data_IF_267880582585
#
_entry.id   IF_267880582585
#
_cell.length_a   1.000
_cell.length_b   1.000
_cell.length_c   1.000
_cell.angle_alpha   90.00
_cell.angle_beta   90.00
_cell.angle_gamma   90.00
#
_symmetry.space_group_name_H-M   'P 1'
#
loop_
_entity.id
_entity.type
_entity.pdbx_description
1 polymer ?
#
# COMPACT_ATOMS: atom_id res chain seq x y z
N UNK A 1 1.06 -10.27 43.21
CA UNK A 1 1.23 -8.77 43.03
C UNK A 1 0.66 -7.26 43.97
N UNK A 2 1.47 -6.99 44.56
CA UNK A 2 0.71 -5.77 45.43
C UNK A 2 0.45 -4.86 44.71
N UNK A 3 -0.51 -3.64 45.16
CA UNK A 3 -0.57 -2.44 45.14
C UNK A 3 0.56 -1.58 44.64
N UNK A 4 1.85 -1.52 45.63
CA UNK A 4 3.07 -0.92 45.23
C UNK A 4 3.93 -1.41 44.16
N UNK A 5 4.09 -3.17 44.08
CA UNK A 5 4.72 -3.40 43.29
C UNK A 5 4.29 -3.01 41.65
N UNK A 6 2.84 -2.75 41.55
CA UNK A 6 2.01 -2.32 40.43
C UNK A 6 2.07 -0.79 40.21
N UNK A 7 2.63 0.10 41.00
CA UNK A 7 2.75 1.20 40.99
C UNK A 7 3.81 1.68 40.16
N UNK A 8 4.85 0.55 40.97
CA UNK A 8 6.43 1.24 40.47
C UNK A 8 6.61 0.34 38.71
N UNK A 9 6.07 -0.48 38.53
CA UNK A 9 5.96 -0.97 37.04
C UNK A 9 4.88 -0.18 36.18
N UNK A 10 4.24 0.31 36.67
CA UNK A 10 3.41 1.42 35.95
C UNK A 10 4.21 2.60 35.90
N UNK A 11 5.01 3.24 36.36
CA UNK A 11 5.90 4.44 36.46
C UNK A 11 6.99 4.06 35.66
N UNK A 12 7.32 2.42 35.20
CA UNK A 12 8.34 2.16 34.19
C UNK A 12 8.05 2.01 33.17
N UNK A 13 6.70 1.69 32.95
CA UNK A 13 6.13 1.67 31.64
C UNK A 13 5.47 3.07 31.16
N UNK A 14 5.73 3.58 32.01
CA UNK A 14 5.16 5.60 31.83
C UNK A 14 6.95 6.08 31.16
N UNK A 15 7.61 5.82 31.48
CA UNK A 15 9.08 6.08 31.26
C UNK A 15 9.31 5.23 30.23
N UNK A 16 9.05 4.26 29.91
CA UNK A 16 9.30 3.57 28.49
C UNK A 16 8.25 4.29 27.30
N UNK A 17 7.06 4.51 27.29
CA UNK A 17 6.29 4.90 26.33
C UNK A 17 6.12 6.24 26.25
N UNK A 18 6.34 6.75 25.51
CA UNK A 18 6.37 8.16 24.61
C UNK A 18 4.50 9.04 24.68
N UNK A 19 3.10 8.17 25.12
CA UNK A 19 2.66 8.14 25.07
C UNK A 19 1.78 7.19 26.72
N UNK A 20 0.84 8.55 27.19
CA UNK A 20 0.33 7.58 28.42
C UNK A 20 -0.86 6.61 28.04
N UNK A 21 -1.49 6.32 27.16
CA UNK A 21 -2.20 5.69 26.71
C UNK A 21 -1.23 4.42 26.67
N UNK A 22 -0.49 4.40 25.83
CA UNK A 22 -0.30 2.96 25.27
C UNK A 22 0.72 2.56 26.31
N UNK A 23 0.88 2.94 28.07
CA UNK A 23 1.55 2.81 29.02
C UNK A 23 1.40 1.84 29.86
N UNK A 24 -0.55 2.01 29.76
CA UNK A 24 -1.27 1.26 30.03
C UNK A 24 -1.43 -0.49 29.70
N UNK A 25 -1.43 -0.03 28.35
CA UNK A 25 -1.23 -1.40 27.68
C UNK A 25 0.07 -2.33 27.77
N UNK A 26 0.80 -1.81 27.15
CA UNK A 26 2.46 -1.85 27.42
C UNK A 26 2.92 -2.95 29.42
N UNK A 27 1.76 -2.27 30.14
CA UNK A 27 1.85 -2.85 31.17
C UNK A 27 1.31 -4.63 31.27
N UNK A 28 0.17 -4.15 30.49
CA UNK A 28 -0.79 -5.18 30.79
C UNK A 28 -0.29 -6.06 30.12
N UNK A 29 -0.13 -5.93 28.49
CA UNK A 29 0.59 -7.14 27.79
C UNK A 29 1.82 -7.67 28.67
N UNK A 30 2.59 -6.71 29.61
CA UNK A 30 3.73 -7.19 30.13
C UNK A 30 3.65 -8.46 31.25
N UNK A 31 2.03 -8.54 31.94
CA UNK A 31 2.06 -8.99 32.93
C UNK A 31 1.08 -10.20 32.69
N UNK A 32 0.18 -10.35 31.13
CA UNK A 32 -0.02 -11.15 30.45
C UNK A 32 1.06 -12.37 30.07
N UNK A 33 2.57 -11.69 29.52
CA UNK A 33 3.29 -12.74 29.23
C UNK A 33 4.33 -12.76 30.51
N UNK A 34 3.98 -12.08 31.58
CA UNK A 34 4.87 -12.88 33.03
C UNK A 34 3.89 -14.17 33.63
N UNK A 35 2.77 -14.08 33.64
CA UNK A 35 1.88 -14.80 33.78
C UNK A 35 2.19 -16.08 33.00
N UNK A 36 1.98 -16.05 31.85
CA UNK A 36 2.06 -16.80 30.86
C UNK A 36 3.52 -18.18 31.48
N UNK A 37 4.36 -16.98 31.88
CA UNK A 37 5.12 -17.44 31.93
C UNK A 37 6.09 -18.13 33.43
N UNK A 38 5.06 -18.18 34.57
CA UNK A 38 5.17 -18.31 35.53
C UNK A 38 5.86 -17.40 36.89
N UNK A 39 6.21 -16.28 36.55
CA UNK A 39 7.06 -15.33 36.61
C UNK A 39 6.65 -14.03 37.28
N UNK A 40 5.37 -13.81 37.46
CA UNK A 40 4.61 -12.83 37.57
C UNK A 40 5.39 -11.68 38.65
N UNK A 41 5.21 -12.59 40.37
CA UNK A 41 6.35 -12.18 41.08
C UNK A 41 7.26 -11.55 40.89
N UNK A 42 8.00 -11.60 40.15
CA UNK A 42 9.56 -11.40 39.53
C UNK A 42 9.23 -10.37 38.89
N UNK A 43 9.71 -8.49 39.41
CA UNK A 43 9.39 -7.58 39.29
C UNK A 43 10.25 -7.04 38.21
N UNK A 44 11.51 -8.07 38.09
CA UNK A 44 12.73 -7.36 37.50
C UNK A 44 12.75 -8.27 36.23
N UNK A 45 11.91 -9.44 36.08
CA UNK A 45 11.54 -9.98 34.89
C UNK A 45 10.58 -8.91 34.28
N UNK A 46 9.15 -8.63 34.80
CA UNK A 46 8.53 -7.85 34.25
C UNK A 46 9.01 -6.37 33.96
N UNK A 47 9.69 -6.03 34.17
CA UNK A 47 10.32 -4.57 33.97
C UNK A 47 11.43 -5.02 32.72
N UNK A 48 11.85 -6.16 32.60
CA UNK A 48 12.55 -6.51 31.15
C UNK A 48 11.99 -6.70 30.18
N UNK A 49 10.10 -7.47 29.87
CA UNK A 49 9.65 -7.26 29.47
C UNK A 49 9.30 -5.87 29.10
N UNK A 50 8.79 -4.81 29.33
CA UNK A 50 7.93 -4.09 29.35
C UNK A 50 9.68 -2.77 28.72
N UNK A 51 10.22 -2.80 28.80
CA UNK A 51 11.95 -2.27 27.96
C UNK A 51 12.01 -2.69 27.19
N UNK A 52 11.61 -4.12 26.59
CA UNK A 52 11.43 -4.70 25.51
C UNK A 52 10.08 -4.46 24.55
N UNK A 53 9.62 -4.61 24.93
CA UNK A 53 7.67 -3.98 24.43
C UNK A 53 8.69 -2.97 23.64
N UNK A 54 8.45 -2.29 24.52
CA UNK A 54 9.07 -0.16 24.12
C UNK A 54 10.23 -0.07 22.99
N UNK A 55 11.16 -0.95 23.09
CA UNK A 55 12.15 -0.88 22.15
C UNK A 55 11.21 -1.27 20.78
N UNK A 56 10.48 -2.27 21.02
CA UNK A 56 10.23 -2.94 19.67
C UNK A 56 9.28 -1.75 19.29
N UNK A 57 8.23 -1.22 19.94
CA UNK A 57 6.94 -0.41 19.26
C UNK A 57 7.94 0.75 18.98
N UNK A 58 8.98 1.56 19.49
CA UNK A 58 9.91 2.57 19.16
C UNK A 58 10.72 2.22 17.37
N UNK A 59 11.15 1.14 17.40
CA UNK A 59 11.67 0.43 16.24
C UNK A 59 10.03 0.18 15.13
N UNK A 60 9.34 -0.25 15.42
CA UNK A 60 8.24 0.02 14.60
C UNK A 60 7.67 1.42 13.90
N UNK A 61 7.83 2.11 15.15
CA UNK A 61 7.41 3.61 14.73
C UNK A 61 8.35 4.31 13.91
N UNK A 62 9.83 4.05 14.17
CA UNK A 62 10.70 4.64 12.86
C UNK A 62 10.97 4.40 11.89
N UNK A 63 10.24 2.37 11.66
CA UNK A 63 10.40 2.26 10.62
C UNK A 63 9.61 2.62 9.45
N UNK A 64 8.30 3.04 10.16
CA UNK A 64 6.79 3.47 9.66
C UNK A 64 6.80 5.15 9.27
N UNK A 65 7.96 5.87 10.32
CA UNK A 65 8.56 7.01 9.67
C UNK A 65 9.31 7.47 8.78
N UNK A 66 10.45 6.54 8.83
CA UNK A 66 10.96 6.59 7.18
C UNK A 66 10.53 5.70 6.60
N UNK A 67 9.31 5.17 6.27
CA UNK A 67 8.42 4.82 4.87
C UNK A 67 7.89 6.01 4.46
N UNK A 68 7.08 6.77 5.71
CA UNK A 68 6.49 8.04 5.60
C UNK A 68 6.98 9.29 5.05
N UNK A 69 8.62 9.41 5.71
CA UNK A 69 9.53 10.05 4.97
C UNK A 69 10.27 10.12 3.52
N UNK A 70 10.46 8.81 3.65
CA UNK A 70 11.23 8.55 1.97
C UNK A 70 10.03 8.55 1.07
N UNK A 71 8.48 8.78 1.32
CA UNK A 71 6.96 9.10 0.68
C UNK A 71 6.94 10.54 0.66
N UNK A 72 7.24 11.06 1.61
CA UNK A 72 7.27 12.72 1.53
C UNK A 72 8.08 13.61 0.55
N UNK A 73 9.32 12.77 0.46
CA UNK A 73 10.42 13.35 -0.59
C UNK A 73 9.78 12.85 -2.21
N UNK A 74 9.02 12.50 -2.58
CA UNK A 74 8.06 12.35 -3.86
C UNK A 74 7.83 13.86 -3.97
N UNK A 75 7.69 14.55 -5.16
CA UNK A 75 6.79 15.83 -5.56
C UNK A 75 5.81 15.32 -5.49
N UNK A 76 4.69 15.93 -4.76
CA UNK A 76 3.66 15.77 -5.02
C UNK A 76 2.90 16.36 -6.10
N UNK A 77 2.87 15.18 -7.11
CA UNK A 77 2.28 15.37 -8.17
C UNK A 77 1.09 15.67 -8.64
N UNK A 78 0.60 17.13 -8.58
CA UNK A 78 -0.87 17.24 -9.01
C UNK A 78 -1.79 16.38 -9.22
N UNK A 79 -2.60 15.84 -8.69
CA UNK A 79 -3.33 15.07 -9.63
C UNK A 79 -4.34 16.36 -9.60
N UNK A 80 -4.39 17.18 -11.03
CA UNK A 80 -5.35 17.65 -11.44
C UNK A 80 -6.52 16.40 -11.07
N UNK A 81 -7.54 16.36 -11.14
CA UNK A 81 -8.63 15.10 -11.24
C UNK A 81 -9.27 15.73 -12.68
N UNK A 82 -8.80 15.53 -13.61
CA UNK A 82 -9.71 15.73 -14.84
C UNK A 82 -10.42 15.00 -15.03
N UNK A 83 -11.75 15.44 -14.54
CA UNK A 83 -12.79 15.20 -14.52
C UNK A 83 -12.85 14.49 -15.75
N UNK A 84 -13.35 13.05 -15.62
CA UNK A 84 -13.50 11.81 -16.88
C UNK A 84 -14.91 11.88 -17.53
N UNK A 85 -14.53 13.08 -18.58
CA UNK A 85 -15.91 13.91 -19.84
C UNK A 85 -16.68 12.37 -19.86
N UNK A 86 -17.48 12.38 -19.85
CA UNK A 86 -18.69 11.48 -19.73
C UNK A 86 -18.59 10.82 -21.40
N UNK A 87 -18.53 9.53 -21.73
CA UNK A 87 -18.40 8.82 -23.12
C UNK A 87 -19.65 8.81 -23.84
N UNK A 88 -20.03 9.32 -25.15
CA UNK A 88 -21.60 8.73 -25.01
C UNK A 88 -21.72 7.27 -25.52
N UNK A 89 -22.51 7.17 -25.69
CA UNK A 89 -22.87 5.52 -26.10
C UNK A 89 -22.53 4.83 -27.10
N UNK A 90 -21.63 3.71 -26.45
CA UNK A 90 -21.03 3.29 -27.26
C UNK A 90 -21.66 1.53 -27.25
N UNK A 91 -21.24 0.96 -28.21
CA UNK A 91 -21.07 -0.43 -28.65
C UNK A 91 -20.13 -1.19 -27.10
N UNK A 92 -20.49 -1.81 -26.75
CA UNK A 92 -19.67 -2.93 -25.18
C UNK A 92 -18.05 -3.36 -26.32
N UNK A 93 -18.15 -3.54 -27.19
CA UNK A 93 -16.40 -3.66 -27.31
C UNK A 93 -15.40 -2.32 -27.65
N UNK A 94 -16.22 -1.28 -28.02
CA UNK A 94 -15.79 -0.17 -27.63
C UNK A 94 -15.81 1.11 -26.72
N UNK A 95 -16.45 0.64 -26.00
CA UNK A 95 -16.62 1.09 -24.81
C UNK A 95 -15.70 0.64 -23.79
N UNK A 96 -15.20 -0.57 -23.61
CA UNK A 96 -13.84 -0.73 -22.94
C UNK A 96 -12.89 -0.46 -23.40
N UNK A 97 -12.56 0.11 -24.62
CA UNK A 97 -11.10 0.60 -25.07
C UNK A 97 -11.47 2.03 -25.06
N UNK A 98 -12.49 2.16 -24.92
CA UNK A 98 -12.43 4.06 -24.65
C UNK A 98 -12.42 4.41 -23.03
N UNK A 99 -12.55 3.55 -22.45
CA UNK A 99 -12.77 3.86 -21.16
C UNK A 99 -11.24 3.35 -20.57
N UNK A 100 -10.48 1.89 -21.18
CA UNK A 100 -8.93 2.01 -21.09
C UNK A 100 -8.08 3.12 -21.33
N UNK A 101 -8.44 3.71 -22.45
CA UNK A 101 -7.49 4.48 -23.07
C UNK A 101 -7.71 6.24 -21.97
N UNK A 102 -8.79 6.16 -21.43
CA UNK A 102 -9.51 7.11 -20.74
C UNK A 102 -8.03 7.16 -19.27
N UNK A 103 -8.00 5.81 -18.87
CA UNK A 103 -7.59 5.55 -17.94
C UNK A 103 -5.86 5.34 -18.68
N UNK A 104 -5.76 5.97 -19.52
CA UNK A 104 -4.03 6.12 -20.14
C UNK A 104 -3.85 4.72 -21.10
N UNK A 105 -4.11 3.98 -20.99
CA UNK A 105 -3.43 2.70 -21.37
C UNK A 105 -3.26 2.43 -22.29
N UNK A 106 -2.09 2.48 -22.60
CA UNK A 106 -1.26 1.97 -23.88
C UNK A 106 -2.03 0.91 -24.83
N UNK A 107 -1.10 1.03 -26.30
CA UNK A 107 -2.00 0.06 -27.09
C UNK A 107 -1.85 -1.13 -26.76
N UNK A 108 -0.19 -1.13 -25.91
CA UNK A 108 0.23 -2.57 -26.08
C UNK A 108 -0.82 -2.95 -24.57
N UNK A 109 -0.86 -2.16 -23.92
CA UNK A 109 -1.61 -2.69 -22.35
C UNK A 109 -2.95 -2.85 -22.99
N UNK A 110 -3.81 -2.23 -23.73
CA UNK A 110 -5.10 -2.55 -23.81
C UNK A 110 -5.07 -3.65 -24.88
N UNK A 111 -4.03 -4.19 -25.91
CA UNK A 111 -4.05 -5.60 -26.37
C UNK A 111 -4.12 -6.67 -25.27
N UNK A 112 -3.01 -6.28 -24.98
CA UNK A 112 -2.97 -7.48 -23.25
C UNK A 112 -4.20 -7.57 -22.45
N UNK A 113 -4.51 -6.38 -22.08
CA UNK A 113 -5.99 -6.58 -21.58
C UNK A 113 -7.24 -7.32 -22.14
N UNK A 114 -7.49 -6.82 -23.41
CA UNK A 114 -8.27 -7.73 -24.29
C UNK A 114 -8.31 -8.88 -24.68
N UNK A 115 -7.01 -8.87 -24.75
CA UNK A 115 -6.45 -10.45 -25.55
C UNK A 115 -6.50 -10.36 -27.38
N UNK A 116 -6.35 -8.90 -27.52
CA UNK A 116 -6.82 -8.25 -29.08
C UNK A 116 -5.38 -8.56 -30.34
N UNK A 117 -5.78 -9.14 -31.06
CA UNK A 117 -4.80 -8.39 -32.17
C UNK A 117 -4.37 -7.50 -32.47
N UNK A 118 -3.02 -7.17 -33.02
CA UNK A 118 -2.90 -5.54 -33.38
C UNK A 118 -3.67 -5.10 -34.92
N UNK A 119 -4.54 -5.84 -35.46
CA UNK A 119 -5.21 -5.57 -36.26
C UNK A 119 -6.50 -5.55 -36.00
N UNK A 120 -7.08 -6.21 -34.73
CA UNK A 120 -8.30 -5.90 -33.96
C UNK A 120 -8.38 -4.43 -33.09
N UNK A 121 -7.37 -4.48 -32.37
CA UNK A 121 -6.75 -3.38 -31.95
C UNK A 121 -7.36 -1.81 -32.97
N UNK A 122 -6.65 -1.76 -34.07
CA UNK A 122 -6.70 -0.30 -35.48
C UNK A 122 -8.43 -0.36 -35.44
N UNK A 123 -8.74 -1.68 -35.61
CA UNK A 123 -10.34 -1.89 -36.49
C UNK A 123 -11.38 -1.32 -35.27
N UNK A 124 -10.75 -1.32 -33.69
CA UNK A 124 -11.35 -1.07 -32.81
C UNK A 124 -11.47 0.60 -32.57
N UNK A 125 -10.18 1.01 -32.65
CA UNK A 125 -9.54 2.51 -32.48
C UNK A 125 -10.30 3.61 -33.58
N UNK A 126 -10.27 2.69 -35.03
CA UNK A 126 -11.43 3.41 -35.95
C UNK A 126 -12.57 3.69 -36.23
N UNK A 127 -13.14 2.48 -35.61
CA UNK A 127 -14.56 2.72 -35.25
C UNK A 127 -15.08 4.07 -34.02
N UNK A 128 -14.27 4.00 -32.95
CA UNK A 128 -14.22 4.74 -31.89
C UNK A 128 -13.79 6.08 -32.33
N UNK A 129 -12.63 6.63 -33.15
CA UNK A 129 -12.72 7.55 -33.66
C UNK A 129 -14.10 8.22 -34.71
N UNK A 130 -14.69 7.42 -35.46
CA UNK A 130 -15.62 8.08 -36.08
C UNK A 130 -16.97 8.27 -34.84
N UNK A 131 -17.03 7.33 -33.84
CA UNK A 131 -18.12 7.55 -32.94
C UNK A 131 -18.13 8.75 -31.85
N UNK A 132 -16.47 9.14 -31.84
CA UNK A 132 -16.43 10.65 -31.01
C UNK A 132 -16.73 11.88 -31.80
N UNK A 133 -16.62 11.59 -33.25
CA UNK A 133 -16.93 12.74 -33.72
C UNK A 133 -15.55 13.91 -33.99
N UNK A 134 -14.54 13.52 -33.86
CA UNK A 134 -13.31 14.49 -34.02
C UNK A 134 -13.26 14.93 -32.48
N UNK A 135 -13.77 14.74 -31.26
CA UNK A 135 -12.67 14.90 -30.03
C UNK A 135 -11.39 13.84 -30.06
N UNK A 136 -10.29 14.65 -29.40
CA UNK A 136 -9.48 14.20 -29.11
C UNK A 136 -9.53 12.68 -27.81
N UNK A 137 -9.22 11.75 -28.42
CA UNK A 137 -8.73 10.83 -27.52
C UNK A 137 -8.03 11.11 -26.53
N UNK A 138 -7.90 11.51 -25.05
CA UNK A 138 -6.91 11.63 -23.94
C UNK A 138 -5.62 11.38 -24.65
N UNK A 139 -4.27 11.92 -24.96
CA UNK A 139 -3.25 11.16 -25.06
C UNK A 139 -2.27 10.28 -24.32
N UNK A 140 -2.62 9.05 -25.32
CA UNK A 140 -2.40 7.92 -25.24
C UNK A 140 -0.78 7.65 -25.18
N UNK A 141 -0.37 8.83 -23.88
CA UNK A 141 1.17 9.14 -23.88
C UNK A 141 1.66 8.35 -22.53
N UNK A 142 0.64 7.97 -21.76
CA UNK A 142 1.27 8.09 -20.24
C UNK A 142 1.21 6.13 -19.79
N UNK A 143 0.41 5.10 -20.77
CA UNK A 143 0.12 3.96 -20.22
C UNK A 143 -0.67 3.82 -18.77
N UNK A 144 -0.21 2.29 -18.81
CA UNK A 144 -1.52 2.31 -17.28
C UNK A 144 -0.61 2.66 -16.19
N UNK A 145 -0.87 3.91 -15.30
CA UNK A 145 -0.52 5.10 -14.23
C UNK A 145 -0.55 6.35 -15.19
N UNK A 146 -0.79 6.52 -16.27
CA UNK A 146 -1.40 7.84 -16.59
C UNK A 146 -0.43 8.67 -16.13
N UNK A 147 -0.77 10.17 -16.09
CA UNK A 147 0.02 11.09 -15.81
C UNK A 147 1.11 10.93 -14.84
N UNK A 148 0.99 9.67 -14.28
CA UNK A 148 2.38 9.85 -12.99
C UNK A 148 3.03 7.76 -13.42
N UNK A 149 2.96 7.88 -14.69
CA UNK A 149 3.81 7.11 -15.13
C UNK A 149 5.33 7.15 -15.22
N UNK A 150 5.77 8.47 -15.69
CA UNK A 150 7.10 8.67 -15.11
C UNK A 150 7.74 8.47 -13.52
N UNK A 151 6.80 9.14 -12.56
CA UNK A 151 7.04 8.77 -10.88
C UNK A 151 6.86 7.18 -10.61
N UNK A 152 6.23 6.29 -11.46
CA UNK A 152 6.05 5.11 -11.29
C UNK A 152 7.02 4.34 -11.48
N UNK A 153 7.54 4.51 -12.58
CA UNK A 153 9.09 3.85 -13.44
C UNK A 153 9.89 4.15 -12.63
N UNK A 154 10.21 5.86 -12.44
CA UNK A 154 11.10 6.28 -11.34
C UNK A 154 11.27 5.40 -10.26
N UNK A 155 10.08 5.14 -9.58
CA UNK A 155 9.86 4.40 -7.92
C UNK A 155 10.20 2.84 -8.06
N UNK A 156 9.97 1.77 -9.44
CA UNK A 156 9.92 0.71 -9.75
C UNK A 156 11.64 0.90 -9.92
N UNK A 157 12.33 1.81 -10.78
CA UNK A 157 14.08 1.95 -10.84
C UNK A 157 14.37 1.48 -9.71
N UNK A 158 14.34 2.61 -8.73
CA UNK A 158 14.87 2.70 -7.26
C UNK A 158 14.40 1.81 -6.62
N UNK A 159 13.69 0.79 -6.84
CA UNK A 159 13.37 -0.35 -6.00
C UNK A 159 13.14 -1.90 -6.87
N UNK A 160 14.09 -2.28 -7.23
CA UNK A 160 14.35 -3.19 -8.01
C UNK A 160 13.66 -4.84 -7.37
N UNK A 161 12.96 -4.63 -6.42
CA UNK A 161 12.55 -6.31 -5.58
C UNK A 161 11.27 -5.95 -5.65
N UNK A 162 10.75 -4.67 -6.02
CA UNK A 162 9.31 -4.67 -6.66
C UNK A 162 8.77 -5.49 -7.77
N UNK A 163 7.52 -5.42 -7.86
CA UNK A 163 7.21 -6.46 -9.11
C UNK A 163 6.32 -5.78 -9.87
N UNK A 164 5.50 -4.46 -9.23
CA UNK A 164 5.13 -3.68 -10.19
C UNK A 164 4.27 -2.32 -9.12
N UNK A 165 3.96 -1.00 -9.90
CA UNK A 165 3.85 -0.09 -8.70
C UNK A 165 2.89 0.07 -9.12
N UNK A 166 1.69 1.23 -8.74
CA UNK A 166 0.46 1.56 -9.25
C UNK A 166 0.27 2.67 -8.28
N UNK A 167 -1.04 3.23 -8.64
CA UNK A 167 -1.46 4.10 -7.49
C UNK A 167 -2.71 4.20 -6.73
N UNK A 168 -3.58 4.65 -5.72
CA UNK A 168 -4.78 5.09 -5.31
C UNK A 168 -5.77 5.89 -6.04
N UNK A 169 -7.14 6.22 -5.65
CA UNK A 169 -7.63 7.54 -6.66
C UNK A 169 -6.96 9.16 -6.04
N UNK A 170 -6.59 8.59 -4.53
CA UNK A 170 -6.25 10.17 -4.16
C UNK A 170 -4.50 10.07 -4.64
N UNK A 171 -3.96 9.65 -5.29
CA UNK A 171 -2.40 9.38 -5.90
C UNK A 171 -1.43 9.06 -5.38
N UNK A 172 -2.09 8.52 -4.18
CA UNK A 172 -0.59 7.83 -3.41
C UNK A 172 -0.26 6.21 -4.39
N UNK A 173 0.98 6.87 -4.54
CA UNK A 173 1.87 5.13 -5.61
C UNK A 173 1.88 4.41 -4.33
N UNK A 174 1.65 2.93 -4.50
CA UNK A 174 1.99 1.92 -3.93
C UNK A 174 3.14 0.90 -4.59
N UNK A 175 3.93 0.18 -4.20
CA UNK A 175 4.37 -0.75 -4.54
C UNK A 175 3.86 -2.28 -4.33
N UNK A 176 3.85 -3.01 -4.87
CA UNK A 176 3.79 -4.26 -5.17
C UNK A 176 5.19 -5.13 -4.88
N UNK A 177 5.05 -5.94 -3.47
CA UNK A 177 6.57 -6.81 -3.10
C UNK A 177 6.25 -7.92 -3.07
N UNK A 178 7.01 -8.71 -3.67
CA UNK A 178 7.24 -10.51 -3.43
C UNK A 178 7.04 -10.28 -1.62
N UNK A 179 6.48 -11.62 -1.91
CA UNK A 179 6.34 -11.97 -0.47
C UNK A 179 7.58 -12.48 0.13
N UNK A 180 8.20 -11.71 1.33
CA UNK A 180 9.57 -12.59 2.21
C UNK A 180 8.97 -13.56 2.97
N UNK A 181 8.12 -13.79 3.30
CA UNK A 181 7.60 -15.27 3.67
C UNK A 181 8.23 -16.70 2.88
N UNK A 182 8.92 -16.97 3.18
CA UNK A 182 9.34 -18.25 2.80
C UNK A 182 8.14 -19.01 2.72
N UNK A 183 7.89 -20.07 2.01
CA UNK A 183 6.99 -20.78 1.18
C UNK A 183 6.09 -21.40 2.49
N UNK A 184 4.73 -20.61 3.16
CA UNK A 184 3.83 -20.92 4.06
C UNK A 184 3.56 -21.92 3.55
N UNK A 185 3.47 -23.15 4.12
CA UNK A 185 3.01 -24.57 3.98
C UNK A 185 1.85 -24.40 3.85
N UNK A 186 1.00 -24.35 2.85
CA UNK A 186 -0.56 -24.18 2.58
C UNK A 186 -1.24 -25.43 3.23
N UNK A 187 -1.67 -24.89 4.26
CA UNK A 187 -2.56 -26.06 4.98
C UNK A 187 -3.23 -27.20 3.64
N UNK A 188 -2.67 -28.11 3.34
CA UNK A 188 -4.02 -29.02 2.26
C UNK A 188 -4.67 -28.96 3.63
N UNK A 189 -5.68 -28.89 3.21
CA UNK A 189 -7.04 -29.20 3.81
C UNK A 189 -6.87 -30.36 2.92
N UNK A 190 -6.92 -31.37 3.99
CA UNK A 190 -7.31 -33.16 3.32
C UNK A 190 -9.02 -32.77 4.01
N UNK A 191 -9.46 -33.47 2.84
CA UNK A 191 -10.98 -34.57 3.11
C UNK A 191 -11.82 -33.57 3.35
#
# INVERSE_FOLDING_TARGET
>A
MTPAARARLMATARAASRREEDAEDLLQEALVAAWAAGRLEDGAYVTGIIRRQAAMAARGAARRRARESAWAALPAASSEEAEEAPLPPLPPALERVARLAQAGCTRAEIRWLLGLTDAALRQRLAALRGKLAGRPLPPQIAGAGGARRADLRAVLARRPEARFASHDPDGHLFLAMPSQSGPRRQQQGRL
#
